data_IF_780018321829
#
_entry.id   IF_780018321829
#
_cell.length_a   1.000
_cell.length_b   1.000
_cell.length_c   1.000
_cell.angle_alpha   90.00
_cell.angle_beta   90.00
_cell.angle_gamma   90.00
#
_symmetry.space_group_name_H-M   'P 1'
#
loop_
_entity.id
_entity.type
_entity.pdbx_description
1 polymer ?
#
# COMPACT_ATOMS: atom_id res chain seq x y z
N UNK A 1 1.43 -13.40 -10.88
CA UNK A 1 2.80 -12.45 -11.24
C UNK A 1 3.85 -12.36 -9.88
N UNK A 2 5.32 -12.53 -10.30
CA UNK A 2 5.99 -12.31 -9.76
C UNK A 2 6.15 -10.86 -10.20
N UNK A 3 6.28 -9.80 -9.12
CA UNK A 3 6.92 -8.19 -9.46
C UNK A 3 8.07 -8.36 -8.78
N UNK A 4 8.88 -8.28 -9.79
CA UNK A 4 10.36 -8.49 -9.47
C UNK A 4 10.68 -6.68 -9.22
N UNK A 5 10.67 -6.74 -7.61
CA UNK A 5 11.03 -5.29 -6.81
C UNK A 5 12.28 -5.20 -7.36
N UNK A 6 12.67 -3.59 -7.84
CA UNK A 6 13.88 -3.65 -7.85
C UNK A 6 13.95 -1.79 -6.57
N UNK A 7 15.40 -2.09 -5.78
CA UNK A 7 15.48 -0.63 -5.51
C UNK A 7 15.60 0.01 -5.82
N UNK A 8 14.85 1.19 -5.03
CA UNK A 8 15.03 2.72 -5.81
C UNK A 8 16.05 3.24 -5.51
N UNK A 9 16.44 4.35 -6.33
CA UNK A 9 17.76 5.13 -6.54
C UNK A 9 18.06 5.70 -4.45
N UNK A 10 18.99 5.93 -3.87
CA UNK A 10 19.51 6.21 -2.81
C UNK A 10 18.89 7.74 -2.04
N UNK A 11 19.22 8.27 -3.26
CA UNK A 11 18.41 9.71 -3.32
C UNK A 11 16.81 10.05 -3.19
N UNK A 12 16.30 8.69 -3.87
CA UNK A 12 15.10 9.10 -3.31
C UNK A 12 14.59 8.80 -2.38
N UNK A 13 15.52 7.37 -1.83
CA UNK A 13 15.13 6.55 -0.23
C UNK A 13 15.19 7.90 0.94
N UNK A 14 16.43 8.44 0.90
CA UNK A 14 16.53 9.71 1.88
C UNK A 14 15.81 10.65 2.20
N UNK A 15 15.06 11.16 0.97
CA UNK A 15 13.04 11.83 1.09
C UNK A 15 12.40 11.42 2.13
N UNK A 16 12.64 9.96 2.34
CA UNK A 16 11.17 9.21 3.14
C UNK A 16 11.77 8.86 4.31
N UNK A 17 12.95 8.55 4.20
CA UNK A 17 14.29 8.21 5.63
C UNK A 17 13.32 8.90 7.10
N UNK A 18 12.91 9.94 7.29
CA UNK A 18 12.09 10.55 8.28
C UNK A 18 11.16 10.34 8.98
N UNK A 19 10.03 10.04 8.17
CA UNK A 19 8.96 9.54 8.51
C UNK A 19 9.09 7.83 8.53
N UNK A 20 9.73 6.99 9.13
CA UNK A 20 10.40 5.73 9.12
C UNK A 20 11.49 5.75 10.14
N UNK A 21 10.92 5.48 11.46
CA UNK A 21 11.28 5.34 12.55
C UNK A 21 12.11 3.39 12.48
N UNK A 22 10.97 2.28 12.43
CA UNK A 22 11.53 1.14 12.56
C UNK A 22 12.14 0.69 11.29
N UNK A 23 13.39 -0.23 12.30
CA UNK A 23 14.48 -0.72 11.07
C UNK A 23 13.77 -1.15 10.00
N UNK A 24 12.97 -2.70 10.54
CA UNK A 24 12.16 -2.84 9.39
C UNK A 24 11.65 -2.27 8.13
N UNK A 25 10.78 -1.45 8.56
CA UNK A 25 10.39 -0.39 7.21
C UNK A 25 11.04 0.29 6.50
N UNK A 26 12.93 0.22 7.28
CA UNK A 26 13.71 1.56 6.66
C UNK A 26 14.55 0.21 5.38
N UNK A 27 14.11 -0.81 5.44
CA UNK A 27 14.64 -2.01 5.27
C UNK A 27 14.10 -2.11 3.38
N UNK A 28 12.68 -2.23 3.83
CA UNK A 28 11.92 -2.64 2.89
C UNK A 28 11.65 -1.38 2.30
N UNK A 29 11.63 0.04 2.54
CA UNK A 29 11.56 1.62 2.03
C UNK A 29 12.07 1.22 0.51
N UNK A 30 13.21 0.70 0.27
CA UNK A 30 13.87 0.78 -1.47
C UNK A 30 12.68 0.48 -2.57
N UNK A 31 12.28 -0.66 -2.20
CA UNK A 31 11.24 -1.25 -2.73
C UNK A 31 9.87 -0.76 -3.08
N UNK A 32 9.07 -0.34 -1.95
CA UNK A 32 8.13 0.06 -1.62
C UNK A 32 8.12 1.71 -2.51
N UNK A 33 9.37 1.91 -2.57
CA UNK A 33 9.63 3.33 -3.15
C UNK A 33 9.39 3.26 -4.94
N UNK A 34 9.87 2.53 -4.97
CA UNK A 34 9.94 1.60 -6.44
C UNK A 34 8.57 1.49 -6.85
N UNK A 35 7.90 0.53 -6.07
CA UNK A 35 6.08 -0.32 -6.21
C UNK A 35 5.51 1.32 -6.41
N UNK A 36 5.34 2.60 -5.68
CA UNK A 36 5.15 3.31 -5.68
C UNK A 36 5.68 4.31 -6.68
N UNK A 37 6.12 4.46 -7.50
CA UNK A 37 6.91 5.00 -8.60
C UNK A 37 6.02 4.31 -10.05
N UNK A 38 5.51 3.02 -10.00
CA UNK A 38 4.85 2.42 -11.18
C UNK A 38 3.58 2.80 -11.05
N UNK A 39 2.93 3.17 -10.03
CA UNK A 39 1.56 4.44 -10.51
C UNK A 39 0.28 3.34 -9.87
N UNK A 40 0.76 1.75 -10.35
CA UNK A 40 -0.36 0.89 -10.08
C UNK A 40 0.29 -0.53 -9.34
N UNK A 41 -0.68 -1.49 -8.59
CA UNK A 41 -0.92 -2.88 -8.22
C UNK A 41 -1.69 -3.22 -8.51
N UNK A 42 -1.70 -4.70 -8.97
CA UNK A 42 -2.83 -5.57 -9.01
C UNK A 42 -2.77 -6.85 -7.60
N UNK A 43 -3.44 -7.11 -7.24
CA UNK A 43 -3.40 -8.27 -5.87
C UNK A 43 -4.87 -8.71 -5.12
N UNK A 44 -4.59 -8.96 -4.44
CA UNK A 44 -6.12 -10.18 -3.98
C UNK A 44 -6.25 -10.02 -2.58
N UNK A 45 -7.25 -9.55 -2.30
CA UNK A 45 -7.92 -9.22 -0.94
C UNK A 45 -8.45 -10.29 -0.51
N UNK A 46 -6.86 -11.18 0.57
CA UNK A 46 -7.92 -12.04 1.44
C UNK A 46 -8.66 -12.11 2.42
N UNK A 47 -9.43 -12.37 2.84
CA UNK A 47 -10.57 -12.60 3.65
C UNK A 47 -11.34 -13.72 4.30
N UNK A 48 -10.88 -13.97 5.66
CA UNK A 48 -11.33 -14.97 5.78
C UNK A 48 -12.48 -15.18 6.13
N UNK A 49 -12.63 -17.09 5.58
CA UNK A 49 -13.94 -17.62 4.93
C UNK A 49 -14.74 -17.27 3.47
N UNK A 50 -14.21 -16.58 3.07
CA UNK A 50 -14.24 -16.33 1.62
C UNK A 50 -13.46 -16.51 0.73
N UNK A 51 -13.68 -16.50 -0.68
CA UNK A 51 -12.74 -16.67 -1.81
C UNK A 51 -11.92 -15.15 -2.16
N UNK A 52 -10.74 -15.43 -2.14
CA UNK A 52 -9.63 -14.23 -2.29
C UNK A 52 -10.92 -12.78 -3.79
N UNK A 53 -10.65 -11.75 -3.03
CA UNK A 53 -11.46 -10.48 -4.62
C UNK A 53 -10.06 -10.03 -4.97
N UNK A 54 -9.86 -10.32 -6.15
CA UNK A 54 -9.29 -9.30 -7.11
C UNK A 54 -9.23 -7.73 -6.79
N UNK A 55 -8.16 -6.93 -7.13
CA UNK A 55 -8.12 -5.89 -6.86
C UNK A 55 -7.14 -4.90 -7.77
N UNK A 56 -7.83 -4.03 -8.00
CA UNK A 56 -6.47 -2.81 -9.19
C UNK A 56 -6.39 -1.70 -8.47
N UNK A 57 -5.50 -1.17 -7.67
CA UNK A 57 -5.02 0.02 -7.35
C UNK A 57 -3.96 0.78 -8.36
N UNK A 58 -4.52 1.92 -8.15
CA UNK A 58 -4.30 2.94 -9.22
C UNK A 58 -3.72 4.71 -8.59
N UNK A 59 -2.70 5.14 -8.65
CA UNK A 59 -2.58 6.58 -7.87
C UNK A 59 -1.59 7.02 -8.77
N UNK A 60 -1.51 8.32 -8.46
CA UNK A 60 -0.96 9.67 -9.22
C UNK A 60 0.18 9.65 -8.35
N UNK A 61 1.37 9.78 -8.89
CA UNK A 61 2.73 9.76 -8.26
C UNK A 61 3.02 11.20 -7.90
N UNK A 62 3.38 11.07 -6.39
CA UNK A 62 3.67 12.67 -6.21
C UNK A 62 4.76 12.60 -5.40
N UNK A 63 5.44 13.77 -5.61
CA UNK A 63 7.42 13.82 -5.58
C UNK A 63 7.33 14.00 -3.96
N UNK A 64 6.91 14.67 -3.02
CA UNK A 64 7.35 14.88 -1.52
C UNK A 64 6.39 13.66 -0.60
N UNK A 65 7.00 13.81 0.40
CA UNK A 65 5.99 12.68 1.16
C UNK A 65 4.92 13.22 1.87
N UNK A 66 4.85 14.85 1.88
CA UNK A 66 4.07 15.56 2.34
C UNK A 66 2.77 15.65 1.63
N UNK A 67 3.05 15.46 0.21
CA UNK A 67 1.84 15.81 -0.70
C UNK A 67 0.57 14.70 -0.69
N UNK A 68 -0.48 15.14 -1.55
CA UNK A 68 -1.50 14.16 -1.19
C UNK A 68 -1.56 13.52 -2.60
N UNK A 69 -1.52 12.40 -2.67
CA UNK A 69 -1.99 10.63 -3.15
C UNK A 69 -3.41 11.01 -3.43
N UNK A 70 -3.85 10.79 -4.45
CA UNK A 70 -5.31 10.40 -5.06
C UNK A 70 -5.40 8.74 -5.28
N UNK A 71 -5.67 7.67 -4.27
CA UNK A 71 -5.34 6.54 -4.64
C UNK A 71 -7.13 5.85 -5.29
N UNK A 72 -7.42 5.08 -6.23
CA UNK A 72 -8.51 4.14 -6.64
C UNK A 72 -7.99 3.29 -6.28
N UNK A 73 -9.01 2.22 -6.14
CA UNK A 73 -8.83 1.09 -6.03
C UNK A 73 -10.16 0.30 -6.86
N UNK A 74 -10.19 -0.72 -7.41
CA UNK A 74 -11.69 -1.76 -8.14
C UNK A 74 -11.55 -2.58 -8.13
N UNK A 75 -12.43 -3.30 -7.41
CA UNK A 75 -12.55 -4.52 -7.47
C UNK A 75 -13.18 -5.36 -8.06
N UNK A 76 -12.36 -6.65 -8.74
CA UNK A 76 -13.21 -7.26 -9.33
C UNK A 76 -13.13 -6.91 -11.09
N UNK A 77 -12.28 -5.67 -11.58
CA UNK A 77 -12.55 -5.24 -12.19
C UNK A 77 -14.21 -4.48 -12.83
N UNK A 78 -14.54 -4.35 -11.73
CA UNK A 78 -16.37 -3.52 -11.62
C UNK A 78 -15.98 -2.04 -11.31
N UNK A 79 -16.37 -1.03 -12.03
CA UNK A 79 -16.57 -0.05 -12.06
C UNK A 79 -17.49 0.57 -10.84
N UNK A 80 -18.58 -0.29 -10.62
CA UNK A 80 -19.55 -0.11 -9.45
C UNK A 80 -18.49 -0.29 -8.34
N UNK A 81 -17.90 -1.34 -8.45
CA UNK A 81 -16.74 -1.68 -7.20
C UNK A 81 -15.67 -0.48 -6.82
N UNK A 82 -16.06 0.35 -7.20
CA UNK A 82 -14.62 1.34 -7.26
C UNK A 82 -14.49 2.49 -6.39
N UNK A 83 -13.10 2.44 -5.55
CA UNK A 83 -13.47 3.30 -4.40
C UNK A 83 -12.11 4.35 -4.48
N UNK A 84 -12.31 5.21 -3.99
CA UNK A 84 -11.41 6.61 -3.85
C UNK A 84 -11.20 6.85 -2.63
N UNK A 85 -9.89 7.20 -2.59
CA UNK A 85 -9.27 7.90 -1.10
C UNK A 85 -8.10 8.56 -1.74
N UNK A 86 -7.80 9.86 -0.31
CA UNK A 86 -6.91 11.14 -0.39
C UNK A 86 -6.13 10.53 0.57
N UNK A 87 -4.89 10.48 0.87
CA UNK A 87 -4.17 10.16 2.18
C UNK A 87 -2.76 11.11 1.73
N UNK A 88 -1.52 11.38 2.68
CA UNK A 88 -0.49 11.64 2.25
C UNK A 88 0.58 10.53 1.86
N UNK A 89 1.39 11.39 1.11
CA UNK A 89 2.17 10.14 0.41
C UNK A 89 2.89 9.45 1.27
N UNK A 90 3.72 10.13 2.44
CA UNK A 90 4.07 9.52 3.50
C UNK A 90 3.90 8.27 4.00
N UNK A 91 2.27 8.60 4.40
CA UNK A 91 1.36 7.34 4.91
C UNK A 91 0.88 6.04 3.53
N UNK A 92 1.29 6.42 2.34
CA UNK A 92 0.59 5.47 1.21
C UNK A 92 2.12 4.65 0.93
N UNK A 93 2.96 5.57 1.13
CA UNK A 93 4.15 4.68 1.11
C UNK A 93 4.81 3.48 2.12
N UNK A 94 3.52 4.11 3.64
CA UNK A 94 3.47 3.41 4.79
C UNK A 94 3.37 1.70 4.31
N UNK A 95 1.45 2.25 3.57
CA UNK A 95 1.37 0.97 3.46
C UNK A 95 1.94 0.13 2.22
N UNK A 96 2.84 0.96 1.19
CA UNK A 96 3.02 -0.13 0.19
C UNK A 96 4.67 -1.23 1.02
N UNK A 97 4.93 -0.44 1.90
CA UNK A 97 6.51 -1.50 2.78
C UNK A 97 5.48 -2.36 3.26
N UNK A 98 4.22 -2.39 3.92
CA UNK A 98 3.45 -3.85 4.39
C UNK A 98 3.26 -4.00 3.16
N UNK A 99 2.77 -4.23 2.05
CA UNK A 99 2.64 -4.87 0.46
C UNK A 99 4.15 -5.18 0.32
N UNK A 100 5.25 -4.62 0.15
CA UNK A 100 6.30 -5.75 -0.29
C UNK A 100 6.85 -6.85 1.09
N UNK A 101 6.53 -6.43 1.97
CA UNK A 101 6.47 -7.40 3.53
C UNK A 101 5.70 -8.57 2.86
N UNK A 102 4.31 -8.01 2.53
CA UNK A 102 3.19 -9.32 2.48
C UNK A 102 3.99 -10.36 1.05
N UNK A 103 4.42 -9.50 0.11
CA UNK A 103 4.75 -10.41 -1.03
C UNK A 103 5.89 -10.98 -0.36
N UNK A 104 6.85 -10.41 0.28
CA UNK A 104 8.19 -11.81 0.52
C UNK A 104 7.71 -12.38 1.72
N UNK A 105 6.98 -12.49 2.64
CA UNK A 105 6.75 -13.19 3.79
C UNK A 105 5.21 -14.37 3.35
N UNK A 106 4.35 -13.97 2.81
CA UNK A 106 3.02 -14.54 2.41
C UNK A 106 3.20 -14.94 0.92
N UNK A 107 3.91 -14.54 0.33
CA UNK A 107 3.99 -14.47 -1.56
C UNK A 107 2.47 -14.15 -2.09
N UNK A 108 1.95 -13.46 -1.45
CA UNK A 108 0.87 -12.26 -2.24
C UNK A 108 0.69 -11.16 -2.43
N UNK A 109 0.31 -10.16 -2.79
CA UNK A 109 0.47 -8.90 -2.78
C UNK A 109 -1.47 -8.31 -2.38
N UNK A 110 -1.39 -8.16 -1.28
CA UNK A 110 -2.60 -7.56 -0.49
C UNK A 110 -2.20 -5.93 0.17
N UNK A 111 -3.00 -5.20 0.33
CA UNK A 111 -2.66 -4.49 1.70
C UNK A 111 -3.08 -4.40 2.88
N UNK A 112 -2.78 -4.05 4.01
CA UNK A 112 -3.06 -3.99 5.23
C UNK A 112 -4.13 -3.64 5.68
N UNK A 113 -5.20 -4.54 6.96
CA UNK A 113 -6.34 -4.27 6.94
C UNK A 113 -6.75 -2.65 7.18
N UNK A 114 -5.90 -1.80 7.70
CA UNK A 114 -5.95 -0.38 7.94
C UNK A 114 -6.14 0.18 6.65
N UNK A 115 -5.41 -0.11 5.21
CA UNK A 115 -5.99 0.69 4.33
C UNK A 115 -7.16 0.47 3.91
N UNK A 116 -7.61 -0.72 4.03
CA UNK A 116 -9.15 -1.09 3.87
C UNK A 116 -9.97 -0.45 4.62
N UNK A 117 -9.66 -0.34 5.86
CA UNK A 117 -10.80 0.56 6.74
C UNK A 117 -10.82 2.19 6.10
N UNK A 118 -9.96 2.57 6.21
CA UNK A 118 -9.57 3.81 5.49
C UNK A 118 -10.13 3.99 3.95
N UNK A 119 -10.09 2.84 3.08
CA UNK A 119 -10.91 3.33 2.16
C UNK A 119 -12.51 3.14 2.03
N UNK A 120 -13.16 2.13 2.52
CA UNK A 120 -14.03 1.76 3.08
C UNK A 120 -14.91 2.43 4.03
N UNK A 121 -14.22 3.65 4.81
CA UNK A 121 -14.23 4.74 5.62
C UNK A 121 -14.99 4.22 6.72
N UNK A 122 -14.74 2.85 7.24
CA UNK A 122 -14.91 2.20 8.59
C UNK A 122 -14.24 2.46 9.71
N UNK A 123 -14.89 2.55 10.93
CA UNK A 123 -13.76 2.62 12.38
C UNK A 123 -13.39 1.49 12.70
N UNK A 124 -12.04 1.10 12.78
CA UNK A 124 -11.70 -0.17 13.24
C UNK A 124 -12.11 0.30 14.84
N UNK A 125 -12.86 -1.22 15.38
CA UNK A 125 -13.15 -0.73 16.51
C UNK A 125 -11.26 -1.14 17.15
N UNK A 126 -10.88 -0.06 18.07
CA UNK A 126 -9.94 -0.39 19.36
C UNK A 126 -9.78 -1.42 19.57
N UNK A 127 -8.84 -2.26 19.42
CA UNK A 127 -8.53 -3.37 20.44
C UNK A 127 -8.02 -3.03 22.05
N UNK A 128 -9.20 -2.31 22.71
CA UNK A 128 -8.98 -2.06 24.00
C UNK A 128 -10.14 -3.34 24.67
N UNK A 129 -9.31 -4.55 25.07
CA UNK A 129 -10.14 -5.20 25.35
C UNK A 129 -9.38 -6.69 26.35
N UNK A 130 -8.50 -5.78 27.21
CA UNK A 130 -7.99 -6.71 28.48
C UNK A 130 -6.62 -6.93 29.10
#
# INVERSE_FOLDING_TARGET
MAIELKAAAPQEVSIYMPYYREPSKRQALPYAISLYKHGEITGERHIEGSAPVSFMAVWRVANLPSDLVLCRVTFDGDADMSYEMTLENSEFVGYLIEVVSSIRDKGYVDFPQIFYSKLFRLKLASAEGN
#
